data_IF_410124268798
#
_entry.id   IF_410124268798
#
_cell.length_a   1.000
_cell.length_b   1.000
_cell.length_c   1.000
_cell.angle_alpha   90.00
_cell.angle_beta   90.00
_cell.angle_gamma   90.00
#
_symmetry.space_group_name_H-M   'P 1'
#
loop_
_entity.id
_entity.type
_entity.pdbx_description
1 polymer ?
#
# COMPACT_ATOMS: atom_id res chain seq x y z
N UNK A 1 15.89 13.20 11.66
CA UNK A 1 14.76 13.48 10.73
C UNK A 1 13.37 13.72 11.28
N UNK A 2 13.00 15.20 10.84
CA UNK A 2 11.81 14.96 12.13
C UNK A 2 10.12 14.29 10.71
N UNK A 3 9.23 14.07 12.17
CA UNK A 3 8.20 13.55 11.17
C UNK A 3 7.46 14.07 10.16
N UNK A 4 7.95 15.89 10.04
CA UNK A 4 7.20 16.64 8.83
C UNK A 4 8.06 16.19 7.28
N UNK A 5 9.52 16.16 7.68
CA UNK A 5 10.55 15.57 6.31
C UNK A 5 10.08 14.02 5.90
N UNK A 6 10.18 13.39 7.06
CA UNK A 6 9.27 11.70 6.00
C UNK A 6 7.90 11.70 5.95
N UNK A 7 7.29 12.65 6.33
CA UNK A 7 5.80 13.06 5.22
C UNK A 7 6.10 13.39 4.01
N UNK A 8 6.66 14.42 4.50
CA UNK A 8 7.08 15.54 2.51
C UNK A 8 7.79 14.44 2.31
N UNK A 9 8.97 13.20 2.06
CA UNK A 9 9.57 12.62 1.45
C UNK A 9 8.45 11.21 0.81
N UNK A 10 7.57 10.85 2.31
CA UNK A 10 6.64 10.18 1.58
C UNK A 10 5.41 10.14 0.44
N UNK A 11 4.90 11.76 0.87
CA UNK A 11 3.89 11.94 -0.12
C UNK A 11 4.41 12.79 -1.59
N UNK A 12 5.70 12.96 -1.62
CA UNK A 12 6.77 13.23 -3.10
C UNK A 12 6.89 11.69 -3.63
N UNK A 13 6.86 10.89 -3.04
CA UNK A 13 7.37 9.78 -4.03
C UNK A 13 6.22 9.12 -4.41
N UNK A 14 5.06 9.11 -3.72
CA UNK A 14 3.92 9.01 -4.55
C UNK A 14 3.16 9.61 -5.53
N UNK A 15 4.01 11.12 -5.67
CA UNK A 15 3.68 12.21 -6.74
C UNK A 15 4.57 11.65 -7.62
N UNK A 16 5.95 11.60 -7.37
CA UNK A 16 6.85 10.72 -8.43
C UNK A 16 6.04 9.43 -8.91
N UNK A 17 6.13 8.61 -8.51
CA UNK A 17 5.49 7.68 -8.83
C UNK A 17 4.12 7.65 -9.62
N UNK A 18 3.74 8.73 -9.61
CA UNK A 18 1.93 9.51 -10.27
C UNK A 18 2.40 10.08 -12.14
N UNK A 19 3.68 9.87 -11.75
CA UNK A 19 3.88 10.82 -13.32
C UNK A 19 5.02 10.57 -14.28
N UNK A 20 3.81 10.54 -15.54
CA UNK A 20 4.10 10.30 -16.83
C UNK A 20 5.44 11.19 -17.58
N UNK A 21 6.00 12.56 -17.43
CA UNK A 21 6.30 13.59 -17.38
C UNK A 21 7.26 14.11 -17.01
N UNK A 22 7.63 13.90 -15.94
CA UNK A 22 8.41 14.27 -14.45
C UNK A 22 7.68 15.62 -14.00
N UNK A 23 6.73 15.64 -14.76
CA UNK A 23 5.71 17.18 -13.79
C UNK A 23 5.42 16.62 -12.56
N UNK A 24 5.31 17.76 -11.63
CA UNK A 24 5.29 17.55 -9.97
C UNK A 24 4.21 18.77 -10.20
N UNK A 25 2.86 18.40 -9.27
CA UNK A 25 2.02 19.49 -9.09
C UNK A 25 1.65 19.30 -8.13
N UNK A 26 1.76 20.22 -6.92
CA UNK A 26 0.77 20.23 -5.70
C UNK A 26 -0.76 20.90 -6.57
N UNK A 27 -1.10 20.54 -4.83
CA UNK A 27 -2.83 21.44 -5.65
C UNK A 27 -3.38 21.78 -4.25
N UNK A 28 -3.25 22.93 -3.57
CA UNK A 28 -3.19 23.43 -1.91
C UNK A 28 -5.34 23.97 -1.98
N UNK A 29 -5.68 23.00 -1.70
CA UNK A 29 -7.17 23.08 -1.18
C UNK A 29 -7.21 24.09 0.01
N UNK A 30 -7.68 25.27 0.11
CA UNK A 30 -7.96 26.48 0.97
C UNK A 30 -9.34 26.52 1.93
N UNK A 31 -10.39 26.23 0.98
CA UNK A 31 -11.39 26.63 1.41
C UNK A 31 -12.32 25.70 0.31
N UNK A 32 -13.48 25.60 0.30
CA UNK A 32 -14.93 25.20 -0.53
C UNK A 32 -14.37 25.42 -1.82
N UNK A 33 -13.91 26.92 -1.98
CA UNK A 33 -14.38 26.85 -3.51
C UNK A 33 -13.06 28.18 -4.12
N UNK A 34 -12.03 27.49 -3.03
CA UNK A 34 -10.65 27.82 -3.25
C UNK A 34 -9.61 27.19 -3.31
N UNK A 35 -8.85 27.31 -4.57
CA UNK A 35 -7.52 26.36 -4.72
C UNK A 35 -6.64 26.79 -5.24
N UNK A 36 -5.07 26.31 -5.28
CA UNK A 36 -4.28 27.20 -5.67
C UNK A 36 -3.33 25.85 -6.08
N UNK A 37 -2.67 26.09 -7.50
CA UNK A 37 -2.11 24.87 -7.56
C UNK A 37 -0.36 25.27 -8.42
N UNK A 38 0.55 24.95 -7.76
CA UNK A 38 2.50 25.05 -7.98
C UNK A 38 2.94 24.28 -8.74
N UNK A 39 3.29 24.11 -9.53
CA UNK A 39 4.15 23.43 -10.39
C UNK A 39 5.67 23.54 -9.63
N UNK A 40 6.37 21.84 -9.54
CA UNK A 40 7.80 21.76 -9.64
C UNK A 40 8.67 21.57 -10.80
N UNK A 41 9.90 21.72 -10.72
CA UNK A 41 10.73 21.16 -12.02
C UNK A 41 11.55 20.22 -11.11
N UNK A 42 11.29 19.59 -9.86
CA UNK A 42 11.50 18.27 -9.60
C UNK A 42 11.12 17.62 -8.19
N UNK A 43 10.93 16.67 -8.09
CA UNK A 43 10.86 15.80 -6.86
C UNK A 43 11.15 16.35 -5.46
N UNK A 44 12.73 16.52 -5.80
CA UNK A 44 13.48 17.32 -4.48
C UNK A 44 12.70 19.03 -4.10
N UNK A 45 12.60 19.35 -5.38
CA UNK A 45 12.01 20.87 -5.14
C UNK A 45 11.06 21.23 -4.28
N UNK A 46 9.86 19.68 -4.65
CA UNK A 46 7.90 19.53 -4.20
C UNK A 46 8.82 19.05 -3.14
N UNK A 47 9.56 18.55 -2.59
CA UNK A 47 9.90 17.74 -0.89
C UNK A 47 10.21 18.61 -0.06
N UNK A 48 11.19 19.57 -0.70
CA UNK A 48 12.18 20.76 0.39
C UNK A 48 10.56 21.69 0.54
N UNK A 49 10.05 22.25 -0.44
CA UNK A 49 8.44 22.82 -0.57
C UNK A 49 7.68 22.58 0.95
N UNK A 50 7.07 21.08 0.50
CA UNK A 50 6.48 20.19 1.56
C UNK A 50 6.96 20.24 2.93
N UNK A 51 8.17 19.98 2.85
CA UNK A 51 9.08 19.87 4.38
C UNK A 51 9.08 21.56 4.96
N UNK A 52 9.08 22.62 4.39
CA UNK A 52 9.36 23.89 4.98
C UNK A 52 7.95 25.22 4.73
N UNK A 53 6.55 24.53 4.42
CA UNK A 53 5.61 25.51 4.59
C UNK A 53 4.77 25.42 5.58
N UNK A 54 5.03 25.03 6.96
CA UNK A 54 4.51 24.61 8.20
C UNK A 54 4.21 22.92 8.05
N UNK A 55 4.35 22.86 7.08
CA UNK A 55 4.19 21.30 6.52
C UNK A 55 2.21 20.66 6.94
N UNK A 56 2.37 19.33 5.97
CA UNK A 56 1.09 19.40 5.60
C UNK A 56 -0.02 19.17 6.36
N UNK A 57 0.15 18.62 7.63
CA UNK A 57 -0.41 18.92 9.06
C UNK A 57 -1.08 20.38 9.44
N UNK A 58 -0.80 21.35 8.59
CA UNK A 58 -1.20 22.89 8.77
C UNK A 58 -1.96 23.28 7.62
N UNK A 59 -1.81 22.84 6.64
CA UNK A 59 -3.11 22.91 5.56
C UNK A 59 -4.53 22.73 5.99
N UNK A 60 -5.36 23.36 5.31
CA UNK A 60 -6.37 23.89 5.83
C UNK A 60 -7.09 22.04 4.97
N UNK A 61 -6.72 21.54 4.46
CA UNK A 61 -7.72 20.35 3.73
C UNK A 61 -6.35 19.15 3.18
N UNK A 62 -5.30 18.62 3.96
CA UNK A 62 -4.11 18.07 3.11
C UNK A 62 -4.38 17.39 2.54
N UNK A 63 -5.68 15.90 3.21
CA UNK A 63 -6.20 15.12 2.46
C UNK A 63 -6.48 15.23 0.49
N UNK A 64 -7.14 16.26 0.72
CA UNK A 64 -7.78 16.78 -0.56
C UNK A 64 -6.79 16.89 -1.00
N UNK A 65 -6.16 18.32 -0.97
CA UNK A 65 -4.98 18.41 -1.24
C UNK A 65 -3.81 17.29 -2.36
N UNK A 66 -3.73 16.48 -1.07
CA UNK A 66 -2.78 15.07 -1.85
C UNK A 66 -3.35 14.52 -3.12
N UNK A 67 -4.77 14.37 -2.79
CA UNK A 67 -5.75 13.82 -3.98
C UNK A 67 -5.37 14.55 -5.13
N UNK A 68 -6.01 15.74 -4.99
CA UNK A 68 -5.76 16.91 -6.44
C UNK A 68 -4.52 16.93 -6.84
N UNK A 69 -3.41 16.83 -6.11
CA UNK A 69 -1.90 16.74 -6.35
C UNK A 69 -1.78 15.80 -7.35
N UNK A 70 -2.02 14.40 -6.82
CA UNK A 70 -1.91 12.81 -7.24
C UNK A 70 -2.46 13.19 -8.64
N UNK A 71 -3.85 13.62 -9.18
CA UNK A 71 -4.82 13.27 -10.44
C UNK A 71 -4.42 14.70 -11.30
N UNK A 72 -3.78 15.49 -11.24
CA UNK A 72 -3.11 16.67 -11.79
C UNK A 72 -1.58 16.38 -11.88
N UNK A 73 -0.56 15.56 -10.95
CA UNK A 73 0.93 14.79 -11.22
C UNK A 73 0.49 13.47 -12.58
N UNK A 74 -0.58 12.96 -12.05
CA UNK A 74 -0.64 11.44 -13.21
C UNK A 74 -1.35 12.18 -14.25
N UNK A 75 -2.35 13.26 -14.76
CA UNK A 75 -2.94 14.09 -15.85
C UNK A 75 -4.51 13.60 -15.41
N UNK A 76 -5.22 14.03 -15.67
CA UNK A 76 -7.12 13.64 -15.96
C UNK A 76 -7.27 12.65 -16.50
N UNK A 77 -6.88 13.09 -17.93
CA UNK A 77 -7.19 12.40 -18.72
C UNK A 77 -6.50 11.20 -19.26
N UNK A 78 -5.01 10.91 -18.43
CA UNK A 78 -4.15 9.58 -18.38
C UNK A 78 -4.93 9.32 -17.03
N UNK A 79 -5.70 9.17 -15.75
CA UNK A 79 -6.24 8.67 -15.19
C UNK A 79 -7.30 8.13 -15.73
N UNK A 80 -8.22 8.51 -16.27
CA UNK A 80 -9.65 8.21 -17.29
C UNK A 80 -9.02 7.08 -17.69
N UNK A 81 -8.04 7.10 -18.13
CA UNK A 81 -7.25 6.23 -19.38
C UNK A 81 -6.69 4.49 -18.72
N UNK A 82 -5.99 5.12 -17.36
CA UNK A 82 -5.61 3.59 -16.66
C UNK A 82 -7.02 3.14 -16.31
N UNK A 83 -8.10 3.67 -16.00
CA UNK A 83 -9.37 3.16 -15.32
C UNK A 83 -10.12 2.51 -16.35
N UNK A 84 -11.05 1.00 -16.28
CA UNK A 84 -11.52 0.10 -16.48
C UNK A 84 -12.83 1.01 -17.32
N UNK A 85 -13.14 1.73 -16.27
CA UNK A 85 -14.67 2.43 -16.44
C UNK A 85 -14.29 4.32 -16.31
N UNK A 86 -13.72 5.23 -17.53
CA UNK A 86 -13.77 6.18 -17.44
C UNK A 86 -14.90 7.31 -16.47
N UNK A 87 -16.16 6.85 -16.18
CA UNK A 87 -17.36 7.44 -15.29
C UNK A 87 -16.95 6.80 -14.02
N UNK A 88 -16.58 6.29 -13.68
CA UNK A 88 -16.55 5.48 -12.19
C UNK A 88 -15.53 6.56 -11.56
N UNK A 89 -16.47 6.85 -9.94
CA UNK A 89 -16.27 8.24 -9.16
C UNK A 89 -15.10 7.47 -8.55
N UNK A 90 -13.90 7.89 -8.23
CA UNK A 90 -12.72 7.85 -7.53
C UNK A 90 -12.63 7.71 -6.13
N UNK A 91 -14.08 8.25 -5.12
CA UNK A 91 -14.28 8.93 -4.30
C UNK A 91 -15.91 7.97 -4.29
N UNK A 92 -16.36 7.11 -3.45
CA UNK A 92 -17.44 6.60 -3.15
C UNK A 92 -18.98 7.58 -2.32
N UNK A 93 -19.51 7.62 -2.44
CA UNK A 93 -20.84 8.20 -1.65
C UNK A 93 -20.82 7.99 -0.07
N UNK A 94 -20.15 7.23 0.68
CA UNK A 94 -19.93 7.18 1.78
C UNK A 94 -18.33 7.98 2.36
N UNK A 95 -17.80 8.51 1.12
CA UNK A 95 -15.90 9.47 0.96
C UNK A 95 -15.12 7.83 1.35
N UNK A 96 -15.22 6.74 0.60
CA UNK A 96 -14.27 5.95 0.58
C UNK A 96 -13.67 5.84 -0.11
N UNK A 97 -12.33 5.85 -0.42
CA UNK A 97 -11.66 5.72 -2.38
C UNK A 97 -12.06 4.34 -2.33
N UNK A 98 -12.32 4.94 -4.51
CA UNK A 98 -12.75 3.67 -5.15
C UNK A 98 -10.83 2.65 -5.13
N UNK A 99 -11.03 1.96 -5.93
CA UNK A 99 -10.21 0.54 -6.23
C UNK A 99 -8.49 1.49 -7.07
N UNK A 100 -9.08 2.38 -7.88
CA UNK A 100 -8.35 2.94 -8.46
C UNK A 100 -7.65 4.42 -7.87
N UNK A 101 -8.32 4.69 -7.16
CA UNK A 101 -7.32 5.77 -6.29
C UNK A 101 -6.66 5.32 -5.07
N UNK A 102 -6.89 4.29 -4.84
CA UNK A 102 -6.09 3.20 -4.03
C UNK A 102 -4.80 2.88 -4.74
N UNK A 103 -5.13 2.26 -5.64
CA UNK A 103 -3.70 2.13 -6.87
C UNK A 103 -2.91 2.55 -7.43
N UNK A 104 -4.01 4.22 -7.44
CA UNK A 104 -3.43 5.24 -8.30
C UNK A 104 -1.95 6.02 -7.10
N UNK A 105 -2.70 5.74 -5.40
CA UNK A 105 -1.59 6.27 -4.54
C UNK A 105 -0.70 5.30 -4.10
N UNK A 106 -0.94 4.08 -4.44
CA UNK A 106 0.49 2.40 -4.36
C UNK A 106 1.33 2.68 -5.56
N UNK A 107 0.41 2.81 -6.74
CA UNK A 107 1.34 2.91 -8.02
C UNK A 107 1.91 4.01 -8.92
N UNK A 108 1.37 4.82 -8.41
CA UNK A 108 1.05 6.06 -9.47
C UNK A 108 0.23 5.64 -10.79
N UNK A 109 -0.70 4.70 -10.86
CA UNK A 109 -1.82 4.32 -12.06
C UNK A 109 -2.64 4.30 -11.54
N UNK A 110 -4.22 4.89 -11.79
CA UNK A 110 -5.29 4.51 -11.40
C UNK A 110 -6.08 3.21 -12.17
N UNK A 111 -5.40 2.16 -12.40
CA UNK A 111 -5.99 0.71 -12.82
C UNK A 111 -7.21 0.39 -11.58
N UNK A 112 -8.03 0.10 -12.63
CA UNK A 112 -9.09 -0.72 -11.43
C UNK A 112 -8.99 -1.92 -10.65
N UNK A 113 -7.81 -2.99 -11.20
CA UNK A 113 -7.42 -4.32 -10.78
C UNK A 113 -6.07 -4.26 -10.24
N UNK A 114 -6.38 -5.70 -9.26
CA UNK A 114 -5.11 -5.16 -8.10
C UNK A 114 -4.82 -6.77 -8.53
N UNK A 115 -5.00 -7.59 -10.16
CA UNK A 115 -3.76 -8.85 -10.21
C UNK A 115 -2.32 -7.92 -10.80
N UNK A 116 -2.30 -8.73 -11.46
CA UNK A 116 -0.61 -8.39 -12.59
C UNK A 116 -1.45 -8.67 -14.06
N UNK A 117 -0.36 -7.28 -14.96
CA UNK A 117 -0.61 -6.87 -16.29
C UNK A 117 -1.68 -7.13 -16.59
N UNK A 118 -2.59 -7.20 -17.83
CA UNK A 118 -3.87 -6.36 -18.50
C UNK A 118 -4.13 -7.70 -18.69
N UNK A 119 -5.66 -8.42 -18.33
CA UNK A 119 -5.97 -9.48 -18.73
C UNK A 119 -6.90 -9.02 -20.10
N UNK A 120 -6.61 -9.39 -21.11
CA UNK A 120 -7.80 -9.60 -22.61
C UNK A 120 -8.48 -10.80 -22.78
N UNK A 121 -10.22 -10.33 -22.98
CA UNK A 121 -10.86 -11.31 -23.54
C UNK A 121 -11.47 -11.25 -24.58
N UNK A 122 -11.40 -11.83 -25.61
CA UNK A 122 -12.01 -12.14 -27.07
C UNK A 122 -12.84 -12.67 -27.21
N UNK A 123 -14.04 -12.01 -28.07
CA UNK A 123 -15.40 -12.98 -28.08
C UNK A 123 -16.03 -12.15 -29.55
N UNK A 124 -15.32 -13.05 -30.48
CA UNK A 124 -15.84 -12.67 -31.46
C UNK A 124 -14.75 -11.24 -32.35
N UNK A 125 -15.57 -10.16 -32.67
CA UNK A 125 -15.01 -8.60 -33.08
C UNK A 125 -15.19 -8.15 -31.82
N UNK A 126 -15.41 -8.50 -30.73
CA UNK A 126 -15.58 -7.89 -29.63
C UNK A 126 -14.35 -8.33 -28.20
N UNK A 127 -13.74 -7.08 -28.18
CA UNK A 127 -12.11 -7.36 -27.10
C UNK A 127 -12.85 -6.66 -25.68
N UNK A 128 -12.94 -6.62 -24.86
CA UNK A 128 -12.51 -6.42 -23.30
C UNK A 128 -11.14 -6.86 -22.88
N UNK A 129 -10.74 -5.57 -22.30
CA UNK A 129 -9.43 -5.34 -21.15
C UNK A 129 -9.85 -4.95 -20.19
N UNK A 130 -9.14 -5.65 -19.47
CA UNK A 130 -9.26 -4.94 -17.74
C UNK A 130 -7.51 -5.02 -17.86
N UNK A 131 -7.74 -3.79 -17.18
CA UNK A 131 -6.26 -3.60 -16.62
C UNK A 131 -5.60 -3.44 -14.95
N UNK A 132 -4.92 -4.47 -15.05
CA UNK A 132 -4.03 -4.60 -14.07
C UNK A 132 -2.57 -3.64 -13.85
N UNK A 133 -1.83 -4.32 -12.54
CA UNK A 133 -0.92 -3.70 -12.05
C UNK A 133 0.24 -4.25 -12.92
N UNK A 134 1.05 -3.02 -13.22
CA UNK A 134 1.98 -3.70 -14.51
C UNK A 134 3.39 -3.40 -13.67
N UNK A 135 3.80 -3.38 -12.82
CA UNK A 135 5.30 -3.23 -12.15
C UNK A 135 5.65 -3.61 -10.38
N UNK A 136 6.01 -4.12 -9.78
CA UNK A 136 6.23 -4.02 -8.44
C UNK A 136 6.44 -2.39 -8.02
N UNK A 137 5.19 -2.20 -6.73
CA UNK A 137 5.11 -0.65 -6.22
C UNK A 137 6.06 -0.66 -4.72
N UNK A 138 6.59 0.41 -4.31
CA UNK A 138 6.96 0.63 -3.16
C UNK A 138 6.48 0.12 -1.81
N UNK A 139 5.07 0.43 -2.23
CA UNK A 139 4.14 -0.41 -0.83
C UNK A 139 3.36 -1.31 -1.55
N UNK A 140 2.94 -2.48 -0.60
CA UNK A 140 2.15 -3.47 -1.45
C UNK A 140 0.69 -3.55 -1.03
N UNK A 141 0.25 -4.45 -1.06
CA UNK A 141 -1.24 -4.31 -1.07
C UNK A 141 -1.71 -5.86 -0.85
N UNK A 142 -2.41 -6.21 -0.03
CA UNK A 142 -2.98 -7.33 0.23
C UNK A 142 -4.89 -7.24 0.90
N UNK A 143 -5.68 -8.13 0.92
CA UNK A 143 -7.09 -8.07 0.51
C UNK A 143 -7.39 -9.01 1.45
N UNK A 144 -8.46 -9.11 2.69
CA UNK A 144 -9.25 -9.77 2.94
C UNK A 144 -10.38 -10.51 2.60
N UNK A 145 -10.42 -9.98 1.32
CA UNK A 145 -11.53 -10.25 0.43
C UNK A 145 -10.81 -11.53 -0.64
N UNK A 146 -9.43 -11.14 -0.57
CA UNK A 146 -8.74 -12.84 -1.34
C UNK A 146 -8.98 -13.89 -0.69
N UNK A 147 -8.50 -14.18 0.50
CA UNK A 147 -8.77 -15.64 1.31
C UNK A 147 -10.59 -15.78 1.00
N UNK A 148 -11.38 -15.24 0.26
CA UNK A 148 -12.83 -15.54 0.57
C UNK A 148 -12.78 -15.68 -0.83
N UNK A 149 -11.81 -15.32 -1.69
CA UNK A 149 -12.49 -15.56 -3.03
C UNK A 149 -12.76 -14.97 -4.01
N UNK A 150 -13.03 -13.45 -3.60
CA UNK A 150 -13.82 -12.53 -4.51
C UNK A 150 -13.00 -11.62 -4.89
N UNK A 151 -11.83 -11.69 -4.91
CA UNK A 151 -10.52 -11.07 -5.59
C UNK A 151 -8.87 -11.99 -5.55
N UNK A 152 -8.39 -11.89 -6.31
CA UNK A 152 -6.90 -12.42 -6.39
C UNK A 152 -5.66 -11.27 -6.53
N UNK A 153 -5.11 -11.06 -5.36
CA UNK A 153 -4.15 -9.98 -5.72
C UNK A 153 -3.16 -10.73 -6.43
N UNK A 154 -2.10 -10.07 -7.42
CA UNK A 154 -1.61 -9.88 -8.08
C UNK A 154 0.02 -10.10 -7.30
N UNK A 155 0.66 -10.56 -7.88
CA UNK A 155 2.20 -11.10 -7.53
C UNK A 155 2.93 -9.10 -7.11
N UNK A 156 3.09 -8.35 -7.92
CA UNK A 156 3.30 -6.98 -7.56
C UNK A 156 3.17 -6.71 -6.75
N UNK A 157 2.02 -6.70 -6.08
CA UNK A 157 1.13 -5.62 -4.61
C UNK A 157 1.61 -6.67 -3.62
N UNK A 158 2.07 -8.60 -3.77
CA UNK A 158 2.11 -8.91 -2.55
C UNK A 158 3.31 -8.70 -2.42
N UNK A 159 4.64 -8.22 -3.67
CA UNK A 159 5.93 -7.95 -3.74
C UNK A 159 7.05 -6.80 -3.85
N UNK A 160 6.37 -6.23 -2.88
CA UNK A 160 6.43 -4.61 -2.66
C UNK A 160 8.31 -4.42 -2.76
N UNK A 161 8.57 -3.24 -3.42
CA UNK A 161 10.34 -3.23 -3.11
C UNK A 161 10.51 -3.12 -1.40
N UNK A 162 9.81 -2.72 -0.61
CA UNK A 162 9.79 -2.27 0.15
C UNK A 162 9.01 -2.81 1.38
N UNK A 163 9.22 -3.80 2.06
CA UNK A 163 8.40 -4.97 3.80
C UNK A 163 7.55 -3.79 3.90
N UNK A 164 6.21 -3.03 3.32
CA UNK A 164 5.14 -2.05 3.80
C UNK A 164 4.68 -2.27 2.95
N UNK A 165 2.99 -2.96 3.49
CA UNK A 165 1.67 -3.07 2.49
C UNK A 165 0.31 -2.43 3.35
N UNK A 166 -0.13 -2.25 2.58
CA UNK A 166 -1.57 -1.98 2.81
C UNK A 166 -2.51 -3.01 2.91
N UNK A 167 -3.22 -3.39 4.13
CA UNK A 167 -3.92 -4.23 4.02
C UNK A 167 -5.40 -3.87 4.24
N UNK A 168 -6.42 -4.07 3.14
CA UNK A 168 -7.94 -4.00 2.82
C UNK A 168 -8.82 -4.47 3.52
N UNK A 169 -9.56 -4.14 4.52
CA UNK A 169 -10.41 -4.93 5.15
C UNK A 169 -11.68 -4.32 4.23
N UNK A 170 -13.19 -4.97 4.88
CA UNK A 170 -14.03 -4.73 4.14
C UNK A 170 -14.82 -3.07 5.11
N UNK A 171 -14.13 -2.50 5.86
CA UNK A 171 -14.38 -1.29 6.43
C UNK A 171 -13.34 -0.57 6.62
N UNK A 172 -11.95 -0.88 6.61
CA UNK A 172 -10.96 0.05 6.62
C UNK A 172 -9.61 -0.49 6.55
N UNK A 173 -8.60 0.51 6.03
CA UNK A 173 -7.56 -0.03 5.71
C UNK A 173 -6.14 -0.21 6.81
N UNK A 174 -5.32 -0.96 6.85
CA UNK A 174 -4.42 -1.27 7.89
C UNK A 174 -3.30 -1.12 7.23
N UNK A 175 -1.99 -0.87 7.93
CA UNK A 175 -0.55 -0.89 7.39
C UNK A 175 0.13 -2.56 8.16
N UNK A 176 0.86 -2.94 7.20
CA UNK A 176 1.39 -4.17 7.78
C UNK A 176 3.15 -3.60 7.24
N UNK A 177 4.05 -3.96 8.37
CA UNK A 177 5.37 -4.21 7.88
C UNK A 177 6.55 -4.60 8.23
N UNK A 178 7.45 -4.72 7.83
CA UNK A 178 8.96 -5.02 9.02
C UNK A 178 10.30 -4.09 8.58
N UNK A 179 10.99 -4.49 9.30
CA UNK A 179 12.24 -3.45 9.44
C UNK A 179 13.01 -5.08 8.50
N UNK A 180 12.67 -5.88 8.31
CA UNK A 180 13.66 -7.10 7.42
C UNK A 180 13.24 -7.29 6.12
N UNK A 181 13.68 -6.85 4.95
CA UNK A 181 13.56 -6.91 3.81
C UNK A 181 13.16 -8.02 2.88
N UNK A 182 13.60 -9.41 4.03
CA UNK A 182 13.55 -10.80 3.53
C UNK A 182 11.96 -10.82 3.18
N UNK A 183 10.98 -10.40 4.19
CA UNK A 183 9.74 -10.20 3.76
C UNK A 183 9.11 -9.74 2.24
N UNK A 184 9.84 -8.94 1.53
CA UNK A 184 9.06 -8.86 0.33
C UNK A 184 9.91 -9.33 -0.78
N UNK A 185 10.87 -10.63 -0.36
CA UNK A 185 11.39 -11.41 -1.39
C UNK A 185 10.52 -12.28 -1.96
N UNK A 186 10.89 -12.30 -3.74
CA UNK A 186 9.72 -13.59 -4.18
C UNK A 186 11.30 -14.70 -4.63
N UNK A 187 10.37 -15.97 -4.38
CA UNK A 187 10.93 -17.12 -4.61
C UNK A 187 10.96 -16.61 -6.29
N UNK A 188 12.40 -17.21 -7.00
CA UNK A 188 12.98 -17.21 -8.55
C UNK A 188 12.12 -18.12 -9.37
N UNK A 189 11.42 -18.93 -8.62
CA UNK A 189 10.18 -19.60 -9.70
C UNK A 189 9.19 -19.04 -10.30
N UNK A 190 8.82 -17.68 -9.31
CA UNK A 190 7.33 -16.82 -9.95
C UNK A 190 7.62 -15.36 -10.24
N UNK A 191 9.14 -15.24 -10.51
CA UNK A 191 9.22 -13.82 -11.30
C UNK A 191 9.50 -13.96 -13.08
N UNK A 192 8.77 -13.66 -13.71
CA UNK A 192 9.46 -13.81 -15.02
C UNK A 192 10.97 -12.96 -15.48
N UNK A 193 11.96 -13.55 -16.43
CA UNK A 193 12.61 -13.05 -16.51
C UNK A 193 13.63 -11.92 -16.67
N UNK A 194 12.37 -11.43 -17.45
CA UNK A 194 12.08 -9.60 -17.74
C UNK A 194 11.91 -8.15 -16.37
N UNK A 195 11.34 -8.98 -15.31
CA UNK A 195 11.49 -8.93 -14.63
C UNK A 195 12.13 -8.93 -12.87
N UNK A 196 13.16 -9.60 -13.59
CA UNK A 196 14.65 -10.26 -12.54
C UNK A 196 15.58 -8.86 -11.89
N UNK A 197 15.08 -7.58 -12.73
CA UNK A 197 16.24 -6.44 -12.33
C UNK A 197 15.11 -6.15 -10.83
N UNK A 198 14.25 -6.11 -10.12
CA UNK A 198 13.42 -6.41 -8.41
C UNK A 198 14.68 -6.98 -7.81
N UNK A 199 15.86 -6.61 -7.69
CA UNK A 199 16.41 -7.06 -6.73
C UNK A 199 16.06 -5.87 -5.63
N UNK A 200 16.42 -6.40 -4.28
CA UNK A 200 15.65 -5.57 -3.79
C UNK A 200 16.72 -4.56 -3.04
N UNK A 201 16.00 -3.47 -3.04
CA UNK A 201 16.80 -2.05 -2.64
C UNK A 201 18.05 -2.48 -1.11
N UNK A 202 17.61 -3.04 -0.84
CA UNK A 202 18.43 -2.89 0.75
C UNK A 202 19.27 -4.04 0.32
N UNK A 203 19.43 -4.96 -0.47
CA UNK A 203 20.46 -6.11 -0.02
C UNK A 203 20.78 -6.74 -1.21
N UNK A 204 20.12 -6.37 -2.35
CA UNK A 204 20.69 -7.06 -3.83
C UNK A 204 20.14 -7.97 -3.69
N UNK A 205 19.84 -9.19 -2.96
CA UNK A 205 19.58 -10.46 -3.22
C UNK A 205 18.12 -10.70 -3.90
N UNK A 206 17.71 -11.22 -4.42
CA UNK A 206 16.62 -12.12 -5.52
C UNK A 206 16.10 -13.00 -4.67
N UNK A 207 16.50 -13.12 -3.78
CA UNK A 207 16.79 -14.44 -2.65
C UNK A 207 15.93 -14.33 -1.28
N UNK A 208 14.37 -14.91 -0.80
CA UNK A 208 14.87 -15.32 0.71
C UNK A 208 15.60 -16.59 0.51
N UNK A 209 16.96 -16.45 1.37
CA UNK A 209 17.94 -17.69 1.38
C UNK A 209 17.85 -18.93 1.02
N UNK A 210 16.85 -19.44 0.07
CA UNK A 210 17.56 -20.85 -0.36
C UNK A 210 18.50 -21.73 0.89
N UNK A 211 17.66 -21.97 1.93
CA UNK A 211 18.88 -22.91 3.02
C UNK A 211 18.54 -22.16 4.46
N UNK A 212 17.66 -21.27 4.49
CA UNK A 212 17.05 -21.10 5.56
C UNK A 212 15.43 -21.36 5.86
N UNK A 213 15.29 -22.61 6.03
CA UNK A 213 14.19 -23.61 5.91
C UNK A 213 13.34 -23.24 7.49
N UNK A 214 13.81 -21.53 7.97
CA UNK A 214 13.58 -21.58 9.59
C UNK A 214 13.34 -20.27 9.34
N UNK A 215 13.46 -19.27 8.24
CA UNK A 215 13.11 -17.92 8.23
C UNK A 215 12.12 -17.51 9.02
N UNK A 216 12.02 -16.96 10.06
CA UNK A 216 11.61 -16.34 11.19
C UNK A 216 11.43 -14.82 10.76
N UNK A 217 9.87 -14.34 10.20
CA UNK A 217 9.72 -12.68 10.11
C UNK A 217 8.99 -12.34 11.08
N UNK A 218 9.65 -10.98 11.14
CA UNK A 218 9.10 -10.17 12.39
C UNK A 218 8.32 -9.00 11.55
N UNK A 219 6.90 -8.88 12.03
CA UNK A 219 6.24 -7.69 11.07
C UNK A 219 5.44 -7.48 12.31
N UNK A 220 5.28 -6.00 12.04
CA UNK A 220 3.76 -4.93 12.76
C UNK A 220 2.87 -4.26 12.16
N UNK A 221 1.99 -4.78 12.76
CA UNK A 221 0.21 -4.56 12.91
C UNK A 221 -0.15 -3.57 13.08
N UNK A 222 0.06 -2.17 12.37
CA UNK A 222 -0.82 -0.89 12.54
C UNK A 222 -1.63 -0.80 12.03
N UNK A 223 -2.85 -0.70 13.12
CA UNK A 223 -4.51 -0.94 12.54
C UNK A 223 -5.19 0.58 12.02
N UNK A 224 -4.62 1.85 12.58
CA UNK A 224 -5.55 3.07 12.76
C UNK A 224 -6.59 3.07 13.20
N UNK A 225 -7.59 2.62 14.03
CA UNK A 225 -8.07 2.59 14.21
C UNK A 225 -7.97 3.56 15.65
N UNK A 226 -8.70 5.10 14.86
CA UNK A 226 -8.65 6.34 15.90
C UNK A 226 -10.53 6.64 16.03
N UNK A 227 -10.78 5.69 16.21
CA UNK A 227 -12.41 6.34 15.89
C UNK A 227 -13.42 5.69 17.53
N UNK A 228 -14.42 6.57 18.30
CA UNK A 228 -14.96 6.05 19.60
C UNK A 228 -14.03 5.83 20.23
N UNK A 229 -13.24 6.65 20.90
CA UNK A 229 -12.04 6.50 21.59
C UNK A 229 -11.73 5.52 21.78
N UNK A 230 -10.70 4.67 20.85
CA UNK A 230 -10.59 3.49 20.68
C UNK A 230 -8.44 4.28 20.36
N UNK A 231 -7.46 3.80 20.87
CA UNK A 231 -6.36 4.26 19.94
C UNK A 231 -5.61 3.50 18.88
N UNK A 232 -5.21 3.86 18.13
CA UNK A 232 -4.19 3.05 17.52
C UNK A 232 -3.18 2.41 18.03
N UNK A 233 -3.46 0.70 17.40
CA UNK A 233 -2.60 0.03 17.96
C UNK A 233 -1.52 -0.52 17.39
N UNK A 234 -0.04 -1.04 17.55
CA UNK A 234 0.74 -1.23 16.90
C UNK A 234 1.51 -2.65 17.52
N UNK A 235 1.12 -3.75 16.83
CA UNK A 235 1.21 -5.14 17.70
C UNK A 235 2.36 -5.95 16.33
N UNK A 236 3.13 -6.60 17.15
CA UNK A 236 4.50 -7.43 16.61
C UNK A 236 3.34 -8.77 16.01
N UNK A 237 3.68 -9.05 14.48
CA UNK A 237 3.36 -10.53 14.67
C UNK A 237 4.53 -10.92 13.56
N UNK A 238 4.41 -12.65 14.29
CA UNK A 238 5.59 -13.48 14.62
C UNK A 238 4.97 -14.54 12.78
N UNK A 239 5.83 -14.58 11.65
CA UNK A 239 5.62 -15.37 10.38
C UNK A 239 6.73 -16.34 11.10
N UNK A 240 6.59 -17.74 10.61
CA UNK A 240 7.08 -18.88 10.48
C UNK A 240 6.77 -19.74 9.23
N UNK A 241 8.12 -19.52 8.31
CA UNK A 241 7.42 -20.08 6.75
C UNK A 241 7.42 -21.89 7.59
N UNK A 242 6.61 -22.58 6.76
CA UNK A 242 6.91 -23.96 7.19
C UNK A 242 6.85 -24.54 5.86
N UNK A 243 7.38 -25.67 5.51
CA UNK A 243 6.91 -26.87 4.73
C UNK A 243 5.71 -27.54 4.40
N UNK A 244 4.94 -27.48 3.61
CA UNK A 244 3.67 -28.48 3.42
C UNK A 244 2.31 -27.36 4.15
N UNK A 245 0.98 -28.24 3.62
CA UNK A 245 0.33 -27.79 4.65
C UNK A 245 -0.30 -27.60 5.73
N UNK A 246 0.21 -25.99 6.50
CA UNK A 246 0.04 -26.22 7.65
C UNK A 246 -1.16 -25.91 8.26
N UNK A 247 -1.56 -26.81 9.09
CA UNK A 247 -2.77 -27.11 9.89
C UNK A 247 -2.73 -26.40 11.38
N UNK A 248 -1.87 -25.65 11.71
CA UNK A 248 -1.88 -25.07 12.95
C UNK A 248 -1.79 -23.38 13.33
N UNK A 249 -2.78 -23.10 13.89
CA UNK A 249 -2.54 -21.43 14.18
C UNK A 249 -2.97 -21.28 15.36
N UNK A 250 -2.21 -20.86 16.35
CA UNK A 250 -2.61 -20.63 18.07
C UNK A 250 -3.51 -18.80 17.52
N UNK A 251 -4.43 -18.83 16.47
CA UNK A 251 -5.13 -17.33 16.89
C UNK A 251 -6.17 -17.18 17.64
N UNK A 252 -6.14 -16.33 18.24
CA UNK A 252 -7.73 -15.95 19.28
C UNK A 252 -9.11 -16.38 18.14
N UNK A 253 -9.86 -16.48 19.75
CA UNK A 253 -11.31 -16.82 19.20
C UNK A 253 -12.00 -15.76 18.49
N UNK A 254 -11.38 -14.81 17.99
CA UNK A 254 -11.86 -13.77 17.24
C UNK A 254 -11.28 -14.05 16.23
N UNK A 255 -13.05 -13.54 15.31
CA UNK A 255 -12.77 -13.63 13.81
C UNK A 255 -12.07 -13.07 12.64
N UNK A 256 -11.47 -11.98 12.89
CA UNK A 256 -11.01 -11.03 12.77
C UNK A 256 -9.38 -11.39 12.37
N UNK A 257 -9.16 -11.78 13.63
CA UNK A 257 -7.49 -12.97 14.39
C UNK A 257 -7.43 -13.51 13.03
N UNK A 258 -8.95 -14.26 12.95
CA UNK A 258 -8.57 -15.29 12.02
C UNK A 258 -8.41 -15.29 10.32
N UNK A 259 -9.55 -14.24 10.08
CA UNK A 259 -8.89 -13.76 8.48
C UNK A 259 -7.91 -12.73 8.33
N UNK A 260 -7.47 -12.24 8.86
CA UNK A 260 -6.27 -11.83 8.79
C UNK A 260 -4.92 -12.50 9.19
N UNK A 261 -5.25 -13.45 9.97
CA UNK A 261 -4.02 -14.24 9.72
C UNK A 261 -4.04 -15.00 8.13
N UNK A 262 -5.74 -15.89 7.09
CA UNK A 262 -5.54 -16.38 5.92
C UNK A 262 -5.09 -15.02 5.12
N UNK A 263 -5.35 -13.72 5.23
CA UNK A 263 -4.79 -12.72 4.51
C UNK A 263 -3.13 -12.75 4.61
N UNK A 264 -2.40 -13.52 5.57
CA UNK A 264 -1.22 -13.29 5.58
C UNK A 264 -0.85 -14.42 4.72
N UNK A 265 -1.51 -15.85 5.00
CA UNK A 265 -1.17 -16.78 4.24
C UNK A 265 -1.40 -16.72 2.67
N UNK A 266 -1.93 -15.75 2.34
CA UNK A 266 -2.23 -15.11 0.89
C UNK A 266 -1.11 -15.01 -0.44
N UNK A 267 0.06 -14.68 0.98
CA UNK A 267 1.16 -13.89 0.41
C UNK A 267 2.53 -14.86 1.01
N UNK A 268 2.24 -15.53 2.07
CA UNK A 268 2.98 -16.50 2.71
C UNK A 268 2.31 -17.70 3.09
N UNK A 269 2.07 -18.46 1.51
CA UNK A 269 1.28 -19.79 1.35
C UNK A 269 2.09 -20.91 2.84
N UNK A 270 1.44 -21.74 3.46
CA UNK A 270 1.59 -22.33 4.69
C UNK A 270 3.01 -21.88 6.22
N UNK A 271 2.77 -20.44 5.84
CA UNK A 271 2.85 -19.93 7.19
C UNK A 271 2.52 -20.15 8.17
N UNK A 272 3.10 -20.22 9.63
CA UNK A 272 2.13 -20.29 10.79
C UNK A 272 2.17 -18.49 11.12
N UNK A 273 1.20 -17.80 11.89
CA UNK A 273 1.25 -17.26 12.07
C UNK A 273 0.73 -16.88 13.67
N UNK A 274 1.69 -15.92 14.35
CA UNK A 274 0.96 -15.44 15.76
C UNK A 274 1.07 -13.82 15.49
N UNK A 275 -0.19 -13.70 16.19
CA UNK A 275 -0.99 -12.66 16.01
C UNK A 275 -1.35 -11.96 16.97
N UNK A 276 -0.76 -11.58 18.26
CA UNK A 276 -1.69 -11.09 19.84
C UNK A 276 -2.71 -11.02 19.41
N UNK A 277 -3.72 -11.72 20.75
CA UNK A 277 -5.17 -11.16 20.53
C UNK A 277 -5.31 -9.58 21.11
N UNK A 278 -5.96 -9.07 20.32
CA UNK A 278 -6.56 -7.63 20.92
C UNK A 278 -7.01 -7.41 22.22
N UNK A 279 -5.87 -6.93 22.77
CA UNK A 279 -5.83 -6.88 24.26
C UNK A 279 -4.66 -6.61 25.16
N UNK A 280 -3.62 -6.82 24.55
CA UNK A 280 -2.06 -7.15 25.63
C UNK A 280 -1.09 -5.87 25.12
N UNK A 281 -1.30 -5.13 24.00
CA UNK A 281 -0.47 -4.20 23.81
C UNK A 281 -1.18 -2.59 23.21
N UNK A 282 -1.37 -2.09 24.78
CA UNK A 282 -1.27 -0.69 24.62
C UNK A 282 -0.22 -0.27 24.64
N UNK A 283 -0.12 0.84 23.45
CA UNK A 283 1.24 2.00 23.39
C UNK A 283 1.40 2.33 24.58
N UNK A 284 2.72 2.41 26.04
CA UNK A 284 2.60 2.92 26.68
C UNK A 284 3.97 3.53 25.84
N UNK A 285 4.07 5.13 25.64
CA UNK A 285 4.28 6.17 25.02
C UNK A 285 3.87 7.21 25.50
N UNK A 286 3.42 8.01 26.68
CA UNK A 286 3.54 9.05 26.39
C UNK A 286 4.58 10.40 26.25
N UNK A 287 4.09 11.17 25.51
CA UNK A 287 5.49 11.87 25.26
C UNK A 287 5.84 12.95 26.72
N UNK A 288 7.09 13.34 26.68
CA UNK A 288 7.68 13.97 27.97
C UNK A 288 6.80 15.04 28.08
N UNK A 289 6.01 15.48 29.04
CA UNK A 289 5.73 16.62 29.39
C UNK A 289 6.60 17.55 29.23
N UNK A 290 6.44 18.22 28.19
CA UNK A 290 7.00 19.77 28.45
C UNK A 290 6.76 20.45 29.79
N UNK A 291 7.34 20.49 30.88
CA UNK A 291 7.21 21.94 31.68
C UNK A 291 7.41 23.45 31.36
#
# INVERSE_FOLDING_TARGET
VGAQQLLACAVTRMLHAATPASRYIWCSIAGRACAFQREFHSAAALQDWLASEGGLASMPSPVLSFVCSLLLTRGLATVKADMDDASAPLVSIFGHCSQELTNLCLTGRAVTNIFDGDIAFEDGDDSLRLKGVDRFPDVGFLSALEPLKFCEVGKFLKNPRYPLWVVASTTHYTLLFSGDCRASHVPKDNVPSEEAEALCPCCSCTRAAAGDEKAALRLFHFNGKDFGGERPTLVPVEIRLVDGPSHAAVLTDDQDSRLFGEVLRSRWPGAEVSYPGIGDTKLVGSPPRMN
#
